data_IF_589728030722
#
_entry.id   IF_589728030722
#
_cell.length_a   1.000
_cell.length_b   1.000
_cell.length_c   1.000
_cell.angle_alpha   90.00
_cell.angle_beta   90.00
_cell.angle_gamma   90.00
#
_symmetry.space_group_name_H-M   'P 1'
#
loop_
_entity.id
_entity.type
_entity.pdbx_description
1 polymer ?
#
# COMPACT_ATOMS: atom_id res chain seq x y z
N UNK A 1 31.63 -4.46 -9.15
CA UNK A 1 31.37 -3.55 -8.45
C UNK A 1 30.15 -3.62 -7.23
N UNK A 2 30.44 -3.73 -6.03
CA UNK A 2 29.67 -4.01 -5.10
C UNK A 2 28.54 -3.21 -4.73
N UNK A 3 27.53 -2.96 -5.08
CA UNK A 3 26.32 -2.26 -4.83
C UNK A 3 25.86 -3.05 -3.47
N UNK A 4 26.66 -2.76 -1.98
CA UNK A 4 26.06 -2.84 -1.02
C UNK A 4 25.22 -1.47 -0.47
N UNK A 5 24.27 -1.23 -1.00
CA UNK A 5 22.99 -0.77 -0.66
C UNK A 5 22.15 -1.27 0.87
N UNK A 6 22.93 -1.78 1.97
CA UNK A 6 21.89 -1.93 2.35
C UNK A 6 22.30 -0.94 3.72
N UNK A 7 21.77 0.00 3.81
CA UNK A 7 21.92 1.04 5.29
C UNK A 7 20.45 0.52 5.48
N UNK A 8 20.76 -0.74 6.20
CA UNK A 8 18.90 -1.14 7.14
C UNK A 8 19.10 0.24 8.36
N UNK A 9 17.52 0.98 8.07
CA UNK A 9 17.01 1.74 9.30
C UNK A 9 16.91 0.63 9.96
N UNK A 10 18.21 0.89 11.07
CA UNK A 10 17.70 -0.20 12.40
C UNK A 10 16.12 0.02 12.81
N UNK A 11 15.09 -0.64 12.39
CA UNK A 11 13.90 -0.52 12.96
C UNK A 11 13.83 -1.55 14.23
N UNK A 12 14.00 -1.16 15.14
CA UNK A 12 14.09 -2.06 16.22
C UNK A 12 12.47 -2.25 16.55
N UNK A 13 12.37 -3.67 16.13
CA UNK A 13 10.62 -3.99 16.02
C UNK A 13 10.99 -4.94 17.38
N UNK A 14 10.28 -4.20 18.00
CA UNK A 14 9.76 -5.27 19.45
C UNK A 14 8.38 -6.14 18.74
N UNK A 15 8.69 -7.17 19.50
CA UNK A 15 7.62 -8.05 18.84
C UNK A 15 6.23 -7.50 18.77
N UNK A 16 5.65 -7.44 17.39
CA UNK A 16 4.76 -6.77 16.95
C UNK A 16 3.47 -7.90 18.06
N UNK A 17 2.77 -7.87 19.22
CA UNK A 17 1.74 -8.38 19.97
C UNK A 17 0.82 -7.39 18.89
N UNK A 18 -0.28 -8.04 18.71
CA UNK A 18 -1.16 -7.42 17.90
C UNK A 18 -1.72 -6.34 18.75
N UNK A 19 -0.86 -5.03 18.31
CA UNK A 19 -2.03 -3.64 18.83
C UNK A 19 -3.09 -3.49 19.17
N UNK A 20 -3.77 -3.21 19.56
CA UNK A 20 -5.09 -2.57 19.87
C UNK A 20 -5.45 -1.45 18.98
N UNK A 21 -5.27 -1.63 17.93
CA UNK A 21 -5.33 -0.15 16.54
C UNK A 21 -6.06 1.32 17.41
N UNK A 22 -5.14 1.97 17.21
CA UNK A 22 -6.12 3.19 17.59
C UNK A 22 -7.05 3.17 16.27
N UNK A 23 -8.38 3.57 17.22
CA UNK A 23 -9.45 3.99 16.69
C UNK A 23 -9.55 4.95 15.70
N UNK A 24 -9.10 4.97 14.21
CA UNK A 24 -9.20 6.09 13.24
C UNK A 24 -9.81 6.99 13.44
N UNK A 25 -9.72 8.26 13.66
CA UNK A 25 -10.45 9.45 13.59
C UNK A 25 -11.60 9.54 12.23
N UNK A 26 -13.09 9.45 12.32
CA UNK A 26 -13.68 9.44 11.31
C UNK A 26 -13.28 10.20 9.93
N UNK A 27 -12.76 11.44 10.02
CA UNK A 27 -12.32 11.90 9.48
C UNK A 27 -10.76 11.90 8.55
N UNK A 28 -10.11 11.42 9.42
CA UNK A 28 -8.60 11.23 8.76
C UNK A 28 -9.03 11.13 7.29
N UNK A 29 -9.09 9.83 6.88
CA UNK A 29 -9.50 10.23 5.23
C UNK A 29 -9.54 11.11 4.40
N UNK A 30 -10.47 11.80 5.18
CA UNK A 30 -11.07 12.97 4.17
C UNK A 30 -9.83 14.20 3.92
N UNK A 31 -9.63 14.45 5.48
CA UNK A 31 -8.45 15.15 5.30
C UNK A 31 -7.41 15.02 4.89
N UNK A 32 -7.03 13.73 4.83
CA UNK A 32 -6.17 13.58 4.06
C UNK A 32 -5.99 13.31 2.46
N UNK A 33 -7.30 13.34 2.05
CA UNK A 33 -7.63 13.50 0.36
C UNK A 33 -7.14 14.41 0.39
N UNK A 34 -7.84 15.67 0.71
CA UNK A 34 -7.36 16.79 0.64
C UNK A 34 -6.04 17.76 0.57
N UNK A 35 -5.27 17.30 2.15
CA UNK A 35 -3.70 17.47 1.93
C UNK A 35 -2.85 16.72 1.23
N UNK A 36 -3.37 15.63 0.71
CA UNK A 36 -2.48 15.04 -0.55
C UNK A 36 -2.94 15.29 -1.88
N UNK A 37 -3.90 15.65 -2.14
CA UNK A 37 -4.21 16.24 -3.51
C UNK A 37 -3.90 17.82 -3.53
N UNK A 38 -3.92 18.94 -2.65
CA UNK A 38 -3.06 20.11 -2.35
C UNK A 38 -1.26 19.94 -2.63
N UNK A 39 -0.67 18.82 -2.21
CA UNK A 39 0.47 19.05 -2.25
C UNK A 39 0.74 18.05 -4.04
N UNK A 40 -0.01 17.24 -4.28
CA UNK A 40 0.08 16.68 -5.78
C UNK A 40 -0.32 18.42 -6.88
N UNK A 41 -0.65 19.47 -6.74
CA UNK A 41 -1.43 20.07 -7.15
C UNK A 41 -0.03 21.43 -7.50
N UNK A 42 1.09 20.96 -6.62
CA UNK A 42 2.49 21.46 -6.65
C UNK A 42 3.83 20.18 -7.14
N UNK A 43 2.96 18.94 -7.29
CA UNK A 43 4.27 17.78 -7.25
C UNK A 43 4.83 18.13 -8.59
N UNK A 44 6.26 18.04 -8.64
CA UNK A 44 7.00 17.75 -9.61
C UNK A 44 7.82 16.46 -9.62
N UNK A 45 8.03 15.81 -10.64
CA UNK A 45 8.73 14.58 -11.13
C UNK A 45 10.47 14.96 -10.51
N UNK A 46 11.11 14.31 -9.79
CA UNK A 46 12.45 14.97 -8.74
C UNK A 46 13.21 13.48 -9.74
N UNK A 47 14.00 13.92 -10.70
CA UNK A 47 14.95 12.43 -11.81
C UNK A 47 16.26 12.29 -10.70
N UNK A 48 16.26 12.64 -9.69
CA UNK A 48 17.36 12.45 -8.76
C UNK A 48 16.87 11.47 -7.53
N UNK A 49 16.12 11.32 -7.31
CA UNK A 49 14.88 10.39 -6.20
C UNK A 49 14.02 9.01 -6.79
N UNK A 50 14.83 7.65 -6.30
CA UNK A 50 14.21 6.87 -6.81
C UNK A 50 13.34 6.55 -6.27
N UNK A 51 11.88 5.90 -7.11
CA UNK A 51 10.85 5.21 -6.92
C UNK A 51 9.76 5.93 -7.43
N UNK A 52 8.32 5.20 -7.24
CA UNK A 52 7.45 5.93 -7.89
C UNK A 52 6.97 6.97 -7.03
N UNK A 53 6.34 8.25 -8.09
CA UNK A 53 6.32 10.09 -7.45
C UNK A 53 5.23 10.09 -7.77
N UNK A 54 4.28 11.04 -8.09
CA UNK A 54 3.07 11.23 -8.10
C UNK A 54 2.96 12.60 -9.02
N UNK A 55 1.93 12.75 -10.25
CA UNK A 55 2.32 13.64 -11.21
C UNK A 55 1.62 15.07 -10.61
N UNK A 56 2.05 15.83 -11.43
CA UNK A 56 1.20 17.22 -11.01
C UNK A 56 -0.25 16.83 -11.51
N UNK A 57 -0.77 17.76 -10.19
CA UNK A 57 -3.29 17.41 -10.31
C UNK A 57 -2.82 16.07 -10.15
N UNK A 58 -2.42 15.30 -9.56
CA UNK A 58 -2.84 13.79 -9.53
C UNK A 58 -4.36 13.87 -8.80
N UNK A 59 -5.27 13.36 -8.64
CA UNK A 59 -6.41 13.03 -8.13
C UNK A 59 -6.94 11.92 -7.25
N UNK A 60 -7.63 11.22 -5.82
CA UNK A 60 -8.37 10.73 -5.64
C UNK A 60 -9.57 10.32 -6.78
N UNK A 61 -10.02 9.15 -7.16
CA UNK A 61 -10.92 9.05 -7.32
C UNK A 61 -12.23 9.19 -6.39
N UNK A 62 -13.61 9.28 -7.10
CA UNK A 62 -14.54 9.04 -5.98
C UNK A 62 -14.80 7.42 -5.00
N UNK A 63 -14.54 8.13 -4.06
CA UNK A 63 -14.90 6.68 -3.14
C UNK A 63 -16.20 5.75 -3.42
N UNK A 64 -16.20 4.61 -3.08
CA UNK A 64 -17.05 4.02 -3.04
C UNK A 64 -18.46 3.82 -2.23
N UNK A 65 -19.71 3.15 -2.87
CA UNK A 65 -20.68 2.67 -2.13
C UNK A 65 -20.58 1.15 -1.11
N UNK A 66 -20.75 0.84 -0.05
CA UNK A 66 -20.68 0.19 0.47
C UNK A 66 -21.57 -1.46 -0.42
N UNK A 67 -22.34 -1.26 -0.99
CA UNK A 67 -22.57 -2.32 -2.13
C UNK A 67 -21.08 -2.44 -3.03
N UNK A 68 -20.51 -1.47 -3.75
CA UNK A 68 -19.41 -1.71 -4.32
C UNK A 68 -18.17 -1.85 -3.56
N UNK A 69 -18.06 -1.64 -2.41
CA UNK A 69 -16.86 -2.19 -1.64
C UNK A 69 -17.47 -4.20 -1.05
N UNK A 70 -18.62 -4.13 -0.67
CA UNK A 70 -18.67 -6.10 -0.72
C UNK A 70 -18.79 -6.27 -1.94
N UNK A 71 -18.99 -5.87 -3.25
CA UNK A 71 -18.47 -6.82 -4.63
C UNK A 71 -16.84 -6.70 -4.43
N UNK A 72 -16.27 -5.66 -4.33
CA UNK A 72 -14.86 -5.88 -4.25
C UNK A 72 -14.32 -7.09 -3.35
N UNK A 73 -14.74 -6.66 -2.04
CA UNK A 73 -14.66 -8.11 -0.97
C UNK A 73 -14.68 -9.20 -1.59
N UNK A 74 -15.89 -9.44 -2.23
CA UNK A 74 -16.31 -10.99 -3.10
C UNK A 74 -15.51 -11.40 -4.15
N UNK A 75 -14.99 -10.13 -4.73
CA UNK A 75 -14.16 -10.59 -5.98
C UNK A 75 -12.65 -10.98 -5.81
N UNK A 76 -12.29 -10.20 -4.75
CA UNK A 76 -11.30 -10.73 -4.02
C UNK A 76 -10.88 -12.17 -2.98
N UNK A 77 -12.02 -12.77 -2.45
CA UNK A 77 -12.62 -13.69 -1.84
C UNK A 77 -11.93 -13.29 -0.15
N UNK A 78 -12.00 -11.47 0.34
CA UNK A 78 -11.61 -10.82 1.44
C UNK A 78 -12.40 -10.24 2.20
N UNK A 79 -12.05 -10.10 3.45
CA UNK A 79 -13.34 -9.77 4.15
C UNK A 79 -12.29 -7.75 4.59
N UNK A 80 -12.26 -7.02 4.60
CA UNK A 80 -12.21 -5.55 4.79
C UNK A 80 -12.02 -5.33 5.99
N UNK A 81 -10.78 -5.26 6.77
CA UNK A 81 -10.82 -4.36 8.05
C UNK A 81 -11.41 -2.50 8.04
N UNK A 82 -11.96 -2.66 8.94
CA UNK A 82 -12.89 -1.31 9.16
C UNK A 82 -12.21 -0.08 8.54
N UNK A 83 -10.83 0.01 8.76
CA UNK A 83 -9.80 1.48 8.20
C UNK A 83 -9.73 1.21 6.83
N UNK A 84 -9.26 0.21 6.05
CA UNK A 84 -9.66 -0.37 4.85
C UNK A 84 -10.93 0.29 4.00
N UNK A 85 -12.09 -0.36 4.74
CA UNK A 85 -13.50 -0.09 3.80
C UNK A 85 -13.20 1.91 4.39
N UNK A 86 -13.52 2.22 4.88
CA UNK A 86 -13.16 3.76 5.58
C UNK A 86 -12.75 4.28 4.34
N UNK A 87 -11.29 4.03 4.03
CA UNK A 87 -10.24 4.20 2.99
C UNK A 87 -11.15 4.35 1.38
N UNK A 88 -11.87 3.22 1.06
CA UNK A 88 -12.66 2.96 -0.20
C UNK A 88 -13.63 4.23 -0.12
N UNK A 89 -14.53 3.52 1.11
CA UNK A 89 -15.79 4.81 1.11
C UNK A 89 -15.21 6.13 1.04
N UNK A 90 -14.14 6.97 1.08
CA UNK A 90 -13.45 8.07 1.04
C UNK A 90 -12.60 8.46 -0.46
N UNK A 91 -11.83 7.01 -0.94
CA UNK A 91 -11.12 7.04 -2.14
C UNK A 91 -10.54 5.65 -3.07
N UNK A 92 -11.03 5.80 -4.24
CA UNK A 92 -10.76 4.74 -4.84
C UNK A 92 -9.88 4.96 -6.02
N UNK A 93 -8.30 4.41 -5.28
CA UNK A 93 -7.25 4.83 -6.32
C UNK A 93 -6.84 6.28 -6.78
N UNK A 94 -6.42 6.29 -7.58
CA UNK A 94 -6.09 7.69 -8.36
C UNK A 94 -6.35 7.56 -9.95
N UNK A 95 -6.62 8.74 -10.72
CA UNK A 95 -6.94 9.03 -11.60
C UNK A 95 -5.58 8.98 -12.70
N UNK A 96 -4.13 8.92 -12.32
CA UNK A 96 -3.11 9.22 -12.65
C UNK A 96 -2.04 8.05 -12.51
N UNK A 97 -1.78 7.58 -13.23
CA UNK A 97 -0.18 6.50 -12.64
C UNK A 97 0.54 7.15 -12.37
N UNK A 98 1.27 6.44 -11.29
CA UNK A 98 2.41 7.03 -10.66
C UNK A 98 3.80 7.54 -11.75
N UNK A 99 4.53 7.81 -11.46
CA UNK A 99 6.15 7.66 -12.20
C UNK A 99 6.86 6.89 -11.25
N UNK A 100 7.61 6.15 -11.73
CA UNK A 100 8.32 5.22 -11.40
C UNK A 100 10.09 5.70 -11.97
N UNK A 101 10.51 6.64 -11.18
CA UNK A 101 12.15 7.16 -11.68
C UNK A 101 13.23 6.22 -11.04
N UNK A 102 13.93 6.12 -12.25
CA UNK A 102 15.44 4.84 -12.11
C UNK A 102 14.31 3.74 -11.35
N UNK A 103 13.32 3.01 -11.89
CA UNK A 103 13.28 1.65 -10.98
C UNK A 103 14.47 0.57 -11.85
N UNK A 104 13.75 -0.28 -11.17
CA UNK A 104 14.69 -1.75 -11.26
C UNK A 104 15.53 -1.74 -13.32
N UNK A 105 14.60 -1.06 -14.14
CA UNK A 105 15.11 -1.17 -15.00
C UNK A 105 16.38 0.13 -15.67
N UNK A 106 16.46 0.67 -14.86
CA UNK A 106 17.63 1.70 -14.81
C UNK A 106 17.14 3.36 -15.42
N UNK A 107 16.17 3.13 -16.47
CA UNK A 107 15.41 3.87 -16.88
C UNK A 107 14.88 5.65 -16.43
N UNK A 108 14.94 6.34 -16.83
CA UNK A 108 14.90 7.59 -15.99
C UNK A 108 13.36 7.46 -15.73
N UNK A 109 12.71 7.23 -16.33
CA UNK A 109 11.23 7.39 -16.13
C UNK A 109 10.32 6.48 -16.78
N UNK A 110 9.37 5.51 -16.27
CA UNK A 110 8.26 5.16 -16.38
C UNK A 110 7.19 5.17 -16.04
N UNK A 111 5.82 4.54 -16.99
CA UNK A 111 4.70 5.39 -16.00
C UNK A 111 4.43 3.84 -15.75
N UNK A 112 4.01 3.82 -13.69
CA UNK A 112 3.72 2.43 -12.78
C UNK A 112 2.52 2.79 -12.64
N UNK A 113 2.02 1.55 -11.85
CA UNK A 113 0.83 1.95 -11.57
C UNK A 113 0.52 3.13 -10.24
N UNK A 114 -0.97 3.54 -10.67
CA UNK A 114 -1.25 4.37 -9.38
C UNK A 114 -2.10 3.63 -8.14
N UNK A 115 -2.66 4.35 -7.22
CA UNK A 115 -3.30 3.54 -6.53
C UNK A 115 -4.44 3.01 -7.11
N UNK A 116 -4.74 1.44 -6.78
CA UNK A 116 -5.61 0.36 -7.79
C UNK A 116 -7.24 1.17 -7.74
N UNK A 117 -8.09 1.21 -8.05
CA UNK A 117 -8.74 1.38 -8.36
C UNK A 117 -10.16 0.24 -9.08
N UNK A 118 -10.79 0.37 -8.00
CA UNK A 118 -12.27 -0.83 -8.39
C UNK A 118 -13.18 0.06 -9.00
N UNK A 119 -13.64 -0.79 -10.22
CA UNK A 119 -13.80 -1.93 -10.90
C UNK A 119 -12.51 -2.35 -12.08
N UNK A 120 -11.85 -0.84 -11.99
CA UNK A 120 -10.97 -0.60 -13.29
C UNK A 120 -9.80 -1.26 -13.02
N UNK A 121 -9.28 -1.64 -12.05
CA UNK A 121 -7.86 -2.72 -12.12
C UNK A 121 -7.90 -3.50 -11.47
N UNK A 122 -9.51 -4.04 -11.27
CA UNK A 122 -9.60 -5.23 -10.74
C UNK A 122 -8.94 -6.80 -11.02
N UNK A 123 -8.95 -7.00 -12.27
CA UNK A 123 -8.07 -8.20 -12.88
C UNK A 123 -6.53 -7.98 -12.68
N UNK A 124 -6.06 -6.87 -12.49
CA UNK A 124 -4.28 -6.52 -12.02
C UNK A 124 -4.41 -7.00 -10.20
N UNK A 125 -5.57 -6.48 -10.03
CA UNK A 125 -5.29 -7.08 -8.30
C UNK A 125 -5.37 -7.82 -8.26
N UNK A 126 -6.28 -9.18 -8.73
CA UNK A 126 -6.42 -10.57 -8.75
C UNK A 126 -5.19 -11.32 -9.50
N UNK A 127 -4.59 -10.66 -10.09
CA UNK A 127 -2.84 -10.89 -11.44
C UNK A 127 -1.89 -10.94 -9.67
N UNK A 128 -1.81 -9.70 -8.66
CA UNK A 128 -0.84 -9.68 -7.80
C UNK A 128 -1.59 -10.47 -6.58
N UNK A 129 -2.82 -10.49 -6.33
CA UNK A 129 -3.01 -12.12 -5.05
C UNK A 129 -2.75 -13.12 -5.62
N UNK A 130 -2.83 -13.50 -6.83
CA UNK A 130 -2.37 -14.88 -7.38
C UNK A 130 -1.07 -15.16 -7.24
N UNK A 131 -0.76 -13.82 -7.58
CA UNK A 131 1.17 -13.81 -7.54
C UNK A 131 1.51 -14.12 -5.77
N UNK A 132 1.35 -13.40 -4.85
CA UNK A 132 1.78 -13.65 -3.70
C UNK A 132 0.97 -14.92 -2.61
N UNK A 133 -0.02 -15.26 -3.07
CA UNK A 133 -0.61 -16.42 -2.97
C UNK A 133 0.08 -17.83 -3.45
N UNK A 134 0.96 -17.97 -4.41
CA UNK A 134 1.75 -18.72 -5.10
C UNK A 134 3.37 -18.88 -4.41
N UNK A 135 3.19 -18.15 -3.62
CA UNK A 135 4.96 -17.92 -2.68
C UNK A 135 4.69 -17.64 -1.21
N UNK A 136 3.35 -17.87 -0.66
CA UNK A 136 2.64 -17.53 0.36
C UNK A 136 3.49 -18.59 1.60
N UNK A 137 4.34 -19.92 1.46
CA UNK A 137 4.97 -20.23 2.34
C UNK A 137 6.02 -19.57 2.56
N UNK A 138 7.11 -19.34 1.44
CA UNK A 138 8.53 -18.50 1.54
C UNK A 138 7.66 -17.23 2.12
N UNK A 139 6.83 -16.57 1.75
CA UNK A 139 6.47 -15.11 1.88
C UNK A 139 6.72 -14.79 3.79
N UNK A 140 5.69 -16.26 4.37
CA UNK A 140 5.25 -16.35 5.82
C UNK A 140 6.81 -16.55 6.46
N UNK A 141 7.99 -17.38 6.11
CA UNK A 141 8.98 -17.36 6.57
C UNK A 141 9.73 -16.52 6.22
N UNK A 142 9.84 -15.64 5.40
CA UNK A 142 10.33 -13.98 5.56
C UNK A 142 10.25 -13.20 6.16
N UNK A 143 8.92 -12.98 6.33
CA UNK A 143 8.08 -11.78 7.23
C UNK A 143 7.98 -12.42 8.50
N UNK A 144 8.41 -14.23 9.21
CA UNK A 144 9.12 -14.19 10.48
C UNK A 144 10.49 -13.47 10.47
N UNK A 145 11.40 -13.50 9.73
CA UNK A 145 12.76 -13.41 10.26
C UNK A 145 12.28 -12.00 10.69
N UNK A 146 11.51 -11.09 9.87
CA UNK A 146 11.58 -9.53 10.21
C UNK A 146 10.62 -9.18 11.35
N UNK A 147 10.08 -10.68 12.34
CA UNK A 147 9.29 -10.16 13.08
C UNK A 147 7.94 -9.86 13.09
N UNK A 148 7.16 -10.41 12.10
CA UNK A 148 6.10 -10.60 11.85
C UNK A 148 5.23 -11.70 11.22
N UNK A 149 4.39 -12.46 11.89
CA UNK A 149 3.59 -13.19 11.76
C UNK A 149 2.53 -13.37 11.15
N UNK A 150 2.26 -13.60 9.76
CA UNK A 150 1.25 -13.60 9.14
C UNK A 150 0.40 -14.68 9.11
N UNK A 151 -1.02 -14.42 9.83
CA UNK A 151 -2.22 -15.37 9.51
C UNK A 151 -2.37 -16.42 8.87
N UNK A 152 -2.36 -17.37 8.67
CA UNK A 152 -2.76 -18.13 7.67
C UNK A 152 -4.42 -17.71 6.85
N UNK A 153 -5.63 -17.26 7.65
CA UNK A 153 -6.31 -16.67 7.44
C UNK A 153 -6.48 -15.69 7.07
N UNK A 154 -5.56 -14.71 6.60
CA UNK A 154 -5.44 -13.20 6.49
C UNK A 154 -4.66 -13.16 4.85
N UNK A 155 -5.87 -12.35 4.19
CA UNK A 155 -5.67 -11.91 2.49
C UNK A 155 -4.71 -11.01 2.66
N UNK A 156 -4.13 -10.76 1.28
CA UNK A 156 -2.93 -9.87 0.95
C UNK A 156 -4.26 -9.29 -0.19
N UNK A 157 -4.37 -8.44 0.41
CA UNK A 157 -4.95 -7.36 -1.15
C UNK A 157 -4.01 -5.86 -1.80
N UNK A 158 -3.33 -5.85 -2.50
CA UNK A 158 -2.68 -4.74 -3.03
C UNK A 158 -3.35 -3.43 -3.07
N UNK A 159 -2.78 -2.83 -2.40
CA UNK A 159 -3.11 -1.08 -2.59
C UNK A 159 -3.02 -0.49 -3.81
N UNK A 160 -0.99 -0.32 -4.08
CA UNK A 160 -0.77 0.55 -4.68
C UNK A 160 1.19 -0.13 -4.62
N UNK A 161 1.04 -0.32 -6.43
CA UNK A 161 2.25 -1.02 -6.67
C UNK A 161 2.43 -2.03 -6.34
N UNK A 162 3.62 -2.65 -5.19
CA UNK A 162 3.82 -3.70 -4.42
C UNK A 162 3.51 -3.64 -3.10
N UNK A 163 2.51 -2.71 -2.73
CA UNK A 163 1.97 -2.59 -1.29
C UNK A 163 0.82 -3.15 -0.79
N UNK A 164 0.62 -4.21 0.27
CA UNK A 164 -0.72 -4.80 0.31
C UNK A 164 -1.21 -4.76 1.33
N UNK A 165 -2.29 -4.57 1.74
CA UNK A 165 -3.03 -4.48 2.95
C UNK A 165 -3.17 -6.05 3.25
N UNK A 166 -3.25 -5.90 4.49
CA UNK A 166 -3.22 -7.08 5.53
C UNK A 166 -4.48 -6.90 5.76
N UNK A 167 -5.16 -8.31 5.02
CA UNK A 167 -7.07 -8.27 5.86
C UNK A 167 -6.64 -9.43 6.44
N UNK A 168 -7.24 -9.49 8.24
CA UNK A 168 -7.41 -10.55 8.70
C UNK A 168 -8.77 -10.67 9.30
N UNK A 169 -9.56 -11.75 9.67
CA UNK A 169 -10.42 -11.72 10.13
C UNK A 169 -10.65 -10.72 11.41
N UNK A 170 -11.49 -9.76 11.52
CA UNK A 170 -11.97 -9.17 13.01
C UNK A 170 -10.76 -7.96 13.64
N UNK A 171 -10.26 -7.53 12.61
CA UNK A 171 -9.54 -6.50 13.12
C UNK A 171 -10.21 -5.25 12.36
N UNK A 172 -9.73 -4.16 13.06
CA UNK A 172 -9.90 -2.79 12.71
C UNK A 172 -9.52 -2.52 11.86
N UNK A 173 -7.74 -2.42 12.27
CA UNK A 173 -6.57 -1.81 11.21
C UNK A 173 -5.88 -2.90 10.39
N UNK A 174 -5.36 -2.31 10.01
CA UNK A 174 -4.56 -3.27 9.23
C UNK A 174 -3.18 -2.57 8.89
N UNK A 175 -2.20 -3.62 9.06
CA UNK A 175 -0.60 -3.12 8.39
C UNK A 175 -0.64 -3.39 6.82
N UNK A 176 0.56 -2.54 6.41
CA UNK A 176 0.58 -2.73 5.00
C UNK A 176 2.52 -3.30 5.12
N UNK A 177 2.19 -4.24 4.28
CA UNK A 177 3.07 -5.06 3.73
C UNK A 177 3.90 -4.22 2.13
N UNK A 178 5.02 -4.03 1.93
CA UNK A 178 5.53 -4.30 0.93
C UNK A 178 6.11 -5.38 0.33
N UNK A 179 6.23 -6.03 -0.67
CA UNK A 179 6.04 -7.27 -1.57
C UNK A 179 6.52 -7.17 -2.58
N UNK A 180 7.83 -7.32 -2.83
CA UNK A 180 8.89 -7.42 -3.96
C UNK A 180 8.67 -8.77 -4.73
N UNK A 181 9.10 -9.20 -3.83
CA UNK A 181 8.62 -11.03 -4.02
C UNK A 181 8.69 -11.72 -2.99
N UNK A 182 8.22 -13.41 -2.83
CA UNK A 182 8.16 -13.83 -1.25
C UNK A 182 9.40 -13.90 -0.95
N UNK A 183 11.06 -13.69 -1.61
CA UNK A 183 12.03 -13.53 -0.49
C UNK A 183 12.44 -11.88 -0.39
N UNK A 184 11.37 -10.73 -0.85
CA UNK A 184 11.98 -9.42 -0.63
C UNK A 184 10.55 -8.99 -0.11
N UNK A 185 10.08 -9.06 0.72
CA UNK A 185 8.67 -8.30 2.02
C UNK A 185 9.20 -8.49 3.14
N UNK A 186 8.61 -6.49 3.51
CA UNK A 186 8.79 -5.98 5.27
C UNK A 186 7.38 -5.70 5.52
N UNK A 187 7.81 -5.83 6.41
CA UNK A 187 6.42 -4.70 7.16
C UNK A 187 6.89 -2.56 7.16
N UNK A 188 5.36 -2.19 5.72
CA UNK A 188 6.64 -1.16 5.31
C UNK A 188 5.19 -0.22 6.10
N UNK A 189 3.80 -0.30 6.71
CA UNK A 189 3.19 0.47 7.72
C UNK A 189 2.58 -0.27 8.42
N UNK A 190 2.99 0.16 9.38
CA UNK A 190 1.91 -0.35 11.16
C UNK A 190 0.47 -0.51 11.34
N UNK A 191 0.43 0.41 9.96
CA UNK A 191 -1.50 1.12 9.95
C UNK A 191 -1.43 0.87 8.66
N UNK A 192 -3.07 1.38 7.90
CA UNK A 192 -3.12 2.26 6.50
C UNK A 192 -2.67 2.90 6.66
N UNK A 193 -3.23 4.38 8.23
CA UNK A 193 -2.77 5.51 8.29
C UNK A 193 -1.08 5.92 8.10
N UNK A 194 -0.44 5.01 8.88
CA UNK A 194 0.93 4.96 8.83
C UNK A 194 1.80 5.04 7.57
N UNK A 195 1.04 3.89 6.85
CA UNK A 195 1.63 3.88 5.53
C UNK A 195 1.34 4.96 4.58
N UNK A 196 -0.25 5.55 4.90
CA UNK A 196 -0.28 6.89 3.89
C UNK A 196 0.40 8.02 4.06
N UNK A 197 0.21 8.06 5.23
CA UNK A 197 1.37 9.43 5.78
C UNK A 197 2.84 9.19 5.21
N UNK A 198 3.19 8.22 5.16
CA UNK A 198 4.36 7.91 4.60
C UNK A 198 4.57 7.83 3.32
N UNK A 199 4.29 7.19 2.73
CA UNK A 199 4.40 6.84 1.02
C UNK A 199 3.62 8.00 0.16
N UNK A 200 2.94 8.58 0.68
CA UNK A 200 1.62 10.13 0.05
C UNK A 200 2.48 11.22 0.38
N UNK A 201 2.64 11.32 2.41
CA UNK A 201 2.83 12.72 2.67
C UNK A 201 4.47 12.84 3.06
N UNK A 202 4.88 11.75 3.58
CA UNK A 202 6.44 11.95 4.11
C UNK A 202 7.82 12.26 2.80
N UNK A 203 7.55 11.49 1.72
CA UNK A 203 8.19 11.29 0.35
C UNK A 203 8.60 12.70 0.04
N UNK A 204 8.13 13.73 0.99
CA UNK A 204 8.70 15.22 -0.22
C UNK A 204 9.24 16.09 0.75
N UNK A 205 9.60 15.90 2.18
CA UNK A 205 9.95 16.03 3.40
C UNK A 205 11.74 16.19 3.21
N UNK A 206 12.28 15.30 1.98
CA UNK A 206 13.94 15.38 1.47
C UNK A 206 14.16 16.21 0.40
#
# INVERSE_FOLDING_TARGET
>A
MDWDGRKAIEFYVSPVRCLKGTVLEPNFFREFRIVSEEKWRSASIRAHLWGFQFQLDTRWNPGLSDEAIAQFESEVEASFPRDFRLFLEEMNGTDKPAVDVRGSSGEPHRFGPGFYSFPRDLRRVQELIDFVHRGRTELCATLREEGFELSDEAALVPVYAHRYVVCAPNTESCPVLSIWDSSDAIVYGKSLKDYLEREVLDLTAG
#
